data_IF_699247229915
#
_entry.id   IF_699247229915
#
_cell.length_a   1.000
_cell.length_b   1.000
_cell.length_c   1.000
_cell.angle_alpha   90.00
_cell.angle_beta   90.00
_cell.angle_gamma   90.00
#
_symmetry.space_group_name_H-M   'P 1'
#
loop_
_entity.id
_entity.type
_entity.pdbx_description
1 polymer ?
#
# COMPACT_ATOMS: atom_id res chain seq x y z
N UNK A 1 -42.67 10.08 46.77
CA UNK A 1 -41.27 11.09 46.60
C UNK A 1 -40.49 11.04 45.21
N UNK A 2 -40.34 11.97 44.17
CA UNK A 2 -39.84 11.62 42.78
C UNK A 2 -38.21 11.63 43.01
N UNK A 3 -37.73 11.29 44.02
CA UNK A 3 -36.46 11.89 43.80
C UNK A 3 -35.42 10.68 42.74
N UNK A 4 -35.97 9.52 42.84
CA UNK A 4 -35.46 8.20 42.14
C UNK A 4 -35.58 8.65 40.54
N UNK A 5 -36.65 9.08 40.44
CA UNK A 5 -36.93 8.56 38.88
C UNK A 5 -36.72 10.63 38.44
N UNK A 6 -36.27 11.20 38.70
CA UNK A 6 -35.49 12.49 38.77
C UNK A 6 -33.65 12.15 38.70
N UNK A 7 -33.36 11.68 39.49
CA UNK A 7 -32.09 10.90 39.39
C UNK A 7 -31.79 10.22 38.14
N UNK A 8 -32.51 9.34 37.65
CA UNK A 8 -32.35 8.32 36.45
C UNK A 8 -32.70 9.53 35.06
N UNK A 9 -33.48 9.84 35.45
CA UNK A 9 -33.77 11.21 34.03
C UNK A 9 -32.61 12.34 34.00
N UNK A 10 -31.95 12.52 34.92
CA UNK A 10 -30.72 13.61 34.66
C UNK A 10 -29.60 12.78 34.48
N UNK A 11 -29.30 11.30 34.66
CA UNK A 11 -28.53 10.42 34.34
C UNK A 11 -28.35 10.26 32.56
N UNK A 12 -29.43 9.88 32.24
CA UNK A 12 -30.46 9.61 31.05
C UNK A 12 -29.98 11.11 29.91
N UNK A 13 -30.32 11.96 30.43
CA UNK A 13 -30.14 13.25 29.81
C UNK A 13 -28.60 13.35 29.37
N UNK A 14 -27.72 13.05 30.61
CA UNK A 14 -26.19 13.15 30.51
C UNK A 14 -25.57 12.84 29.67
N UNK A 15 -25.95 11.28 29.79
CA UNK A 15 -25.81 10.13 28.94
C UNK A 15 -25.76 10.40 27.36
N UNK A 16 -27.26 11.04 26.95
CA UNK A 16 -27.44 11.90 25.66
C UNK A 16 -26.89 12.80 25.35
N UNK A 17 -26.20 13.70 26.17
CA UNK A 17 -25.73 14.71 25.65
C UNK A 17 -24.11 14.19 25.49
N UNK A 18 -23.67 13.69 26.05
CA UNK A 18 -21.86 12.84 25.92
C UNK A 18 -21.96 11.71 24.68
N UNK A 19 -23.47 11.23 24.91
CA UNK A 19 -23.27 9.97 23.36
C UNK A 19 -23.68 10.92 22.23
N UNK A 20 -24.29 11.76 21.85
CA UNK A 20 -24.80 12.90 21.07
C UNK A 20 -23.70 13.58 20.60
N UNK A 21 -22.94 13.90 21.91
CA UNK A 21 -21.56 14.83 21.14
C UNK A 21 -20.64 14.00 20.76
N UNK A 22 -20.65 12.87 21.06
CA UNK A 22 -18.99 12.35 20.46
C UNK A 22 -20.02 11.35 19.19
N UNK A 23 -21.11 10.94 18.98
CA UNK A 23 -21.31 10.98 17.57
C UNK A 23 -21.40 11.97 16.70
N UNK A 24 -22.25 13.30 17.26
CA UNK A 24 -21.49 14.25 16.45
C UNK A 24 -20.28 14.46 15.52
N UNK A 25 -19.15 14.55 16.34
CA UNK A 25 -17.73 14.81 16.37
C UNK A 25 -17.57 13.14 15.12
N UNK A 26 -17.63 12.05 15.27
CA UNK A 26 -17.24 11.17 14.78
C UNK A 26 -18.00 11.03 13.19
N UNK A 27 -19.27 11.90 13.38
CA UNK A 27 -19.90 12.07 11.93
C UNK A 27 -19.78 13.20 11.31
N UNK A 28 -19.48 14.71 11.51
CA UNK A 28 -19.48 15.53 11.12
C UNK A 28 -18.29 16.25 11.29
N UNK A 29 -17.31 15.92 11.58
CA UNK A 29 -15.90 16.15 11.69
C UNK A 29 -15.45 15.12 10.96
N UNK A 30 -14.38 16.19 9.58
CA UNK A 30 -13.82 15.28 8.72
C UNK A 30 -12.18 14.90 9.43
N UNK A 31 -11.70 13.86 8.93
CA UNK A 31 -9.78 13.78 9.64
C UNK A 31 -9.00 14.64 8.47
N UNK A 32 -8.32 15.59 9.35
CA UNK A 32 -7.10 16.02 8.38
C UNK A 32 -6.26 15.04 8.20
N UNK A 33 -6.02 14.68 7.22
CA UNK A 33 -4.57 14.19 6.51
C UNK A 33 -3.37 14.74 6.21
N UNK A 34 -2.50 15.10 6.84
CA UNK A 34 -1.46 15.70 6.62
C UNK A 34 -0.32 15.27 6.45
N UNK A 35 0.42 15.15 5.68
CA UNK A 35 1.70 14.78 4.88
C UNK A 35 2.90 14.62 6.08
N UNK A 36 3.29 13.24 6.34
CA UNK A 36 4.12 13.14 7.56
C UNK A 36 5.30 12.45 7.08
N UNK A 37 6.56 13.24 6.72
CA UNK A 37 7.90 12.91 6.58
C UNK A 37 8.65 12.18 8.16
N UNK A 38 8.72 10.73 7.59
CA UNK A 38 9.43 10.53 8.68
C UNK A 38 10.67 10.03 8.05
N UNK A 39 11.66 10.49 9.14
CA UNK A 39 12.91 10.23 8.98
C UNK A 39 13.82 9.14 9.01
N UNK A 40 13.92 8.52 8.30
CA UNK A 40 14.06 6.99 8.38
C UNK A 40 16.03 6.85 8.60
N UNK A 41 16.73 7.19 9.81
CA UNK A 41 17.99 6.88 10.00
C UNK A 41 18.72 5.48 9.50
N UNK A 42 19.70 5.53 8.49
CA UNK A 42 20.02 4.70 7.79
C UNK A 42 20.17 3.29 9.17
N UNK A 43 20.91 3.85 9.78
CA UNK A 43 21.10 2.63 11.31
C UNK A 43 20.44 1.57 11.89
N UNK A 44 18.87 1.99 11.21
CA UNK A 44 17.46 0.98 11.53
C UNK A 44 16.77 0.55 10.02
N UNK A 45 17.79 0.76 9.22
CA UNK A 45 17.54 -0.23 7.77
C UNK A 45 18.30 -1.41 7.85
N UNK A 46 17.53 -2.86 7.00
CA UNK A 46 18.46 -3.75 6.97
C UNK A 46 18.15 -4.04 5.46
N UNK A 47 20.18 -3.79 4.99
CA UNK A 47 20.39 -3.94 3.40
C UNK A 47 19.88 -4.92 2.96
N UNK A 48 18.98 -5.42 2.43
CA UNK A 48 18.71 -6.47 1.68
C UNK A 48 18.99 -6.64 0.23
N UNK A 49 20.38 -7.31 0.36
CA UNK A 49 20.99 -7.33 -1.12
C UNK A 49 20.67 -8.25 -2.19
N UNK A 50 19.85 -7.34 -3.37
CA UNK A 50 18.71 -8.00 -4.22
C UNK A 50 20.84 -8.52 -5.20
N UNK A 51 20.92 -9.80 -5.13
CA UNK A 51 21.70 -10.04 -6.12
C UNK A 51 21.42 -9.40 -7.36
N UNK A 52 22.67 -8.93 -8.10
CA UNK A 52 22.08 -8.71 -9.77
C UNK A 52 21.19 -9.83 -10.06
N UNK A 53 19.95 -10.17 -11.20
CA UNK A 53 19.53 -10.98 -11.71
C UNK A 53 20.72 -11.45 -12.82
N UNK A 54 21.29 -12.79 -12.41
CA UNK A 54 22.45 -13.50 -13.29
C UNK A 54 22.74 -13.00 -14.74
N UNK A 55 24.04 -12.53 -14.81
CA UNK A 55 23.56 -11.54 -16.15
C UNK A 55 23.16 -12.57 -17.49
N UNK A 56 22.05 -11.86 -17.89
CA UNK A 56 21.47 -13.34 -19.04
C UNK A 56 22.77 -14.37 -19.57
N UNK A 57 22.43 -15.56 -19.09
CA UNK A 57 23.68 -16.34 -19.34
C UNK A 57 24.78 -15.96 -20.48
N UNK A 58 26.21 -15.40 -20.54
CA UNK A 58 26.90 -15.61 -21.24
C UNK A 58 27.25 -17.19 -22.05
N UNK A 59 26.41 -17.43 -23.12
CA UNK A 59 26.07 -18.57 -24.04
C UNK A 59 27.26 -18.70 -24.42
N UNK A 60 28.06 -19.94 -24.56
CA UNK A 60 29.04 -20.33 -24.72
C UNK A 60 28.97 -20.29 -26.26
N UNK A 61 29.51 -19.27 -26.69
CA UNK A 61 29.48 -19.79 -28.17
C UNK A 61 30.95 -20.52 -28.90
N UNK A 62 30.82 -21.69 -29.03
CA UNK A 62 31.81 -22.08 -30.71
C UNK A 62 30.72 -22.70 -31.49
N UNK A 63 30.21 -22.24 -32.69
CA UNK A 63 30.73 -22.91 -33.86
C UNK A 63 29.91 -24.01 -34.17
N UNK A 64 28.83 -24.34 -35.48
CA UNK A 64 28.88 -25.07 -36.43
C UNK A 64 28.85 -26.80 -36.28
N UNK A 65 27.36 -26.93 -36.50
CA UNK A 65 26.91 -28.11 -37.45
C UNK A 65 25.77 -27.97 -37.94
N UNK A 66 25.71 -28.06 -39.52
CA UNK A 66 24.29 -29.05 -40.02
C UNK A 66 23.40 -27.91 -39.83
N UNK A 67 23.02 -27.26 -40.97
CA UNK A 67 22.39 -28.03 -42.15
C UNK A 67 21.13 -28.30 -42.21
N UNK A 68 19.79 -27.77 -42.57
CA UNK A 68 18.70 -28.13 -43.15
C UNK A 68 17.62 -27.21 -43.10
N UNK A 69 17.66 -26.50 -44.51
CA UNK A 69 16.26 -26.21 -45.06
C UNK A 69 15.93 -24.32 -44.99
N UNK A 70 15.30 -23.67 -46.23
CA UNK A 70 15.97 -22.98 -46.98
C UNK A 70 15.83 -21.89 -46.15
N UNK A 71 16.37 -20.53 -46.81
CA UNK A 71 15.85 -19.34 -46.41
C UNK A 71 14.87 -18.71 -47.53
N UNK A 72 13.47 -18.72 -46.67
CA UNK A 72 12.27 -17.80 -47.51
C UNK A 72 12.76 -16.61 -48.21
N UNK A 73 12.48 -16.27 -49.32
CA UNK A 73 13.19 -15.39 -50.35
C UNK A 73 12.91 -13.51 -49.45
N UNK A 74 13.81 -12.95 -48.78
CA UNK A 74 14.17 -11.53 -49.01
C UNK A 74 13.29 -10.74 -50.13
N UNK A 75 12.27 -10.02 -49.71
CA UNK A 75 11.17 -9.36 -50.61
C UNK A 75 12.13 -8.24 -51.32
N UNK A 76 12.59 -8.12 -52.03
CA UNK A 76 13.13 -7.15 -53.35
C UNK A 76 12.52 -6.10 -53.15
N UNK A 77 12.98 -4.99 -53.15
CA UNK A 77 12.58 -3.47 -53.34
C UNK A 77 12.22 -3.12 -54.64
N UNK A 78 10.77 -3.34 -54.42
CA UNK A 78 9.56 -2.75 -55.90
C UNK A 78 8.10 -3.43 -55.52
#
# INVERSE_FOLDING_TARGET
>A
MPTLTRLVLFLALVAAIVYGAMYALANFVEPDTREITVDIPASKLKPVTIAPPPAPAAGPAPAETADTAPQLPQIPQE
#
